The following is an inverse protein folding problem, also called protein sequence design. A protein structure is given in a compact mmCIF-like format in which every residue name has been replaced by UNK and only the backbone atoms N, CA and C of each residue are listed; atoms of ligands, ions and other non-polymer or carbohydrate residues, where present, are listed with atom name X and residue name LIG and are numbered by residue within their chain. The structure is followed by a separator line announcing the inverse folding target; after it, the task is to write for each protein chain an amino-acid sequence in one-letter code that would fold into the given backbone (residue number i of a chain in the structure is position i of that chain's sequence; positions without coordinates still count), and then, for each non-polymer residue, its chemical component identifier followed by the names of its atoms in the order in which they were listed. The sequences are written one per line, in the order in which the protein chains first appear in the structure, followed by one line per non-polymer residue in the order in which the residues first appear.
data_IF_919151913962
#
_entry.id   IF_919151913962
#
_cell.length_a   1.000
_cell.length_b   1.000
_cell.length_c   1.000
_cell.angle_alpha   90.00
_cell.angle_beta   90.00
_cell.angle_gamma   90.00
#
_symmetry.space_group_name_H-M   'P 1'
#
loop_
_entity.id
_entity.type
_entity.pdbx_description
1 polymer ?
#
# COMPACT_ATOMS: atom_id res chain seq x y z
N UNK A 1 78.88 20.59 6.87
CA UNK A 1 78.55 19.62 6.66
C UNK A 1 77.43 18.99 7.63
N UNK A 2 77.54 19.12 8.98
CA UNK A 2 76.55 18.74 10.03
C UNK A 2 74.99 19.19 9.76
N UNK A 3 74.73 21.25 9.67
CA UNK A 3 74.16 21.96 9.67
C UNK A 3 72.83 21.70 8.91
N UNK A 4 73.86 21.12 7.37
CA UNK A 4 72.99 20.54 6.14
C UNK A 4 71.70 19.40 5.82
N UNK A 5 72.30 18.88 6.79
CA UNK A 5 71.93 17.42 7.45
C UNK A 5 70.88 17.15 8.00
N UNK A 6 70.71 18.46 9.04
CA UNK A 6 69.80 18.19 10.24
C UNK A 6 68.75 19.27 9.30
N UNK A 7 68.98 20.24 8.24
CA UNK A 7 67.45 21.28 7.86
C UNK A 7 67.36 20.40 6.96
N UNK A 8 67.86 19.09 6.10
CA UNK A 8 67.21 18.23 5.31
C UNK A 8 66.42 17.16 5.58
N UNK A 9 66.63 16.68 7.04
CA UNK A 9 65.92 15.59 8.13
C UNK A 9 65.01 16.26 8.49
N UNK A 10 64.88 17.51 8.38
CA UNK A 10 63.80 18.73 9.23
C UNK A 10 62.81 18.95 7.97
N UNK A 11 63.11 19.51 7.09
CA UNK A 11 62.39 19.11 5.70
C UNK A 11 61.71 18.10 5.39
N UNK A 12 62.33 16.66 5.26
CA UNK A 12 61.92 15.82 5.06
C UNK A 12 60.67 15.04 6.05
N UNK A 13 61.10 15.51 7.92
CA UNK A 13 60.05 15.26 8.19
C UNK A 13 58.55 15.88 8.47
N UNK A 14 59.11 17.25 7.73
CA UNK A 14 58.27 18.41 7.83
C UNK A 14 56.87 18.09 6.15
N UNK A 15 57.47 17.23 5.25
CA UNK A 15 57.03 16.21 3.78
C UNK A 15 56.39 15.87 4.16
N UNK A 16 56.91 14.78 5.52
CA UNK A 16 56.24 13.36 5.46
C UNK A 16 54.86 13.90 7.01
N UNK A 17 54.25 14.74 7.02
CA UNK A 17 53.31 15.34 7.79
C UNK A 17 52.29 15.86 6.76
N UNK A 18 52.71 16.17 5.61
CA UNK A 18 52.08 16.89 4.54
C UNK A 18 51.47 15.90 3.61
N UNK A 19 51.36 14.63 3.75
CA UNK A 19 51.05 13.35 3.13
C UNK A 19 50.10 12.66 4.00
N UNK A 20 50.02 12.80 4.83
CA UNK A 20 49.05 12.13 5.85
C UNK A 20 47.96 12.99 5.81
N UNK A 21 46.92 13.01 5.12
CA UNK A 21 45.58 13.05 5.56
C UNK A 21 44.60 14.04 4.35
N UNK A 22 45.08 13.50 3.58
CA UNK A 22 43.33 13.56 2.07
C UNK A 22 43.00 12.40 1.78
N UNK A 23 42.60 11.24 2.93
CA UNK A 23 41.74 10.27 2.67
C UNK A 23 40.45 11.28 2.38
N UNK A 24 40.30 11.70 0.94
CA UNK A 24 39.04 11.98 1.01
C UNK A 24 37.93 10.49 1.46
N UNK A 25 37.08 11.17 2.79
CA UNK A 25 36.07 10.10 2.79
C UNK A 25 35.23 10.34 1.58
N UNK A 26 34.64 8.97 1.58
CA UNK A 26 33.70 9.18 0.37
C UNK A 26 32.57 9.95 0.65
N UNK A 27 32.43 10.84 0.07
CA UNK A 27 31.11 11.49 0.66
C UNK A 27 30.22 11.11 0.82
N UNK A 28 29.78 10.82 1.89
CA UNK A 28 28.24 9.84 2.63
C UNK A 28 27.32 10.58 1.88
N UNK A 29 26.99 10.15 0.97
CA UNK A 29 26.50 10.25 -0.02
C UNK A 29 25.33 9.17 0.48
N UNK A 30 23.58 9.67 1.06
CA UNK A 30 22.83 9.43 1.22
C UNK A 30 22.15 8.03 0.51
N UNK A 31 21.68 6.87 1.26
CA UNK A 31 21.13 6.05 0.49
C UNK A 31 20.01 6.58 0.09
N UNK A 32 19.56 7.25 -1.03
CA UNK A 32 18.17 7.09 -2.09
C UNK A 32 16.90 6.36 -2.20
N UNK A 33 16.06 6.85 -1.59
CA UNK A 33 14.89 5.67 -2.00
C UNK A 33 13.69 6.93 -3.05
N UNK A 34 13.34 6.60 -3.49
CA UNK A 34 12.46 7.25 -4.37
C UNK A 34 10.98 6.86 -4.07
N UNK A 35 10.17 7.66 -4.53
CA UNK A 35 8.61 7.69 -4.74
C UNK A 35 8.33 7.83 -5.71
N UNK A 36 6.73 7.56 -6.14
CA UNK A 36 6.19 7.61 -7.41
C UNK A 36 4.69 7.20 -6.94
N UNK A 37 4.08 8.70 -6.40
CA UNK A 37 2.90 8.98 -6.02
C UNK A 37 2.01 9.93 -6.22
N UNK A 38 0.36 10.04 -5.74
CA UNK A 38 -0.11 10.72 -6.01
C UNK A 38 -0.18 12.42 -5.25
N UNK A 39 0.50 12.50 -4.92
CA UNK A 39 0.43 14.05 -4.07
C UNK A 39 -0.55 15.01 -4.35
N UNK A 40 -1.13 15.26 -5.24
CA UNK A 40 -2.02 15.88 -5.99
C UNK A 40 -2.80 15.34 -6.86
N UNK A 41 -4.03 15.89 -7.20
CA UNK A 41 -4.62 15.22 -8.30
C UNK A 41 -5.83 14.11 -7.76
N UNK A 42 -5.65 13.14 -8.64
CA UNK A 42 -6.43 11.89 -8.11
C UNK A 42 -5.56 11.21 -7.29
N UNK A 43 -6.80 10.38 -6.32
CA UNK A 43 -6.17 9.59 -4.71
C UNK A 43 -5.45 10.55 -4.22
N UNK A 44 -5.23 11.88 -3.86
CA UNK A 44 -3.87 12.51 -3.31
C UNK A 44 -4.40 12.31 -1.59
N UNK A 45 -5.81 11.89 -1.50
CA UNK A 45 -6.09 11.28 -0.01
C UNK A 45 -5.60 10.03 0.76
N UNK A 46 -5.39 9.23 -0.34
CA UNK A 46 -4.45 7.86 0.33
C UNK A 46 -2.79 7.97 -0.25
N UNK A 47 -2.36 8.58 -1.37
CA UNK A 47 -1.20 9.26 -1.31
C UNK A 47 -0.10 9.40 -0.21
N UNK A 48 -0.90 11.24 0.26
CA UNK A 48 -0.47 11.68 1.24
C UNK A 48 -0.17 11.04 2.34
N UNK A 49 -0.94 10.18 2.52
CA UNK A 49 -1.44 9.26 4.21
C UNK A 49 -0.17 8.32 3.99
N UNK A 50 0.42 7.78 2.72
CA UNK A 50 1.39 6.75 1.96
C UNK A 50 2.51 7.27 2.06
N UNK A 51 2.57 8.20 2.24
CA UNK A 51 3.97 9.13 2.42
C UNK A 51 4.44 9.55 3.68
N UNK A 52 3.24 10.12 4.38
CA UNK A 52 3.78 10.27 5.67
C UNK A 52 4.13 9.06 6.70
N UNK A 53 3.52 7.88 6.32
CA UNK A 53 4.08 6.61 6.25
C UNK A 53 5.54 6.90 5.79
N UNK A 54 5.81 7.00 4.91
CA UNK A 54 7.40 7.14 4.26
C UNK A 54 8.33 6.94 5.44
N UNK A 55 7.61 8.99 5.50
CA UNK A 55 8.64 9.92 5.72
C UNK A 55 8.50 9.83 7.55
N UNK A 56 7.79 8.92 8.12
CA UNK A 56 7.81 8.85 9.56
C UNK A 56 8.97 7.29 9.34
N UNK A 57 8.94 6.14 8.71
CA UNK A 57 9.60 5.35 8.92
C UNK A 57 11.36 5.65 8.37
N UNK A 58 11.43 6.31 7.23
CA UNK A 58 13.03 6.93 7.41
C UNK A 58 13.37 8.14 8.24
N UNK A 59 12.45 8.63 9.05
CA UNK A 59 13.19 9.47 10.21
C UNK A 59 14.00 8.38 11.20
N UNK A 60 13.06 7.37 11.67
CA UNK A 60 13.07 6.20 12.59
C UNK A 60 14.36 5.70 11.95
N UNK A 61 14.71 5.33 10.48
CA UNK A 61 15.70 4.78 10.20
C UNK A 61 16.78 6.12 10.48
N UNK A 62 16.46 7.08 9.98
CA UNK A 62 17.66 8.36 10.36
C UNK A 62 18.31 8.02 11.78
N UNK A 63 17.34 8.14 12.53
CA UNK A 63 17.32 8.05 13.97
C UNK A 63 18.55 7.08 15.11
N UNK A 64 18.15 6.49 13.77
CA UNK A 64 19.36 4.66 14.72
C UNK A 64 20.53 4.92 13.64
N UNK A 65 20.88 5.86 12.87
CA UNK A 65 21.81 6.03 11.91
C UNK A 65 22.05 5.77 10.53
N UNK A 66 20.57 5.61 10.17
CA UNK A 66 20.63 5.60 8.66
C UNK A 66 20.96 3.94 8.39
N UNK A 67 20.65 3.56 6.96
CA UNK A 67 21.10 2.53 6.28
C UNK A 67 22.75 2.37 5.71
N UNK A 68 23.39 1.17 6.28
CA UNK A 68 24.94 0.97 6.36
C UNK A 68 25.44 2.17 6.63
N UNK A 69 24.99 2.59 7.51
CA UNK A 69 25.52 4.12 8.38
C UNK A 69 25.32 5.68 7.54
N UNK A 70 24.83 5.75 6.66
CA UNK A 70 24.39 6.55 5.88
C UNK A 70 23.08 7.04 6.00
N UNK A 71 22.58 8.73 5.99
CA UNK A 71 21.51 8.95 6.13
C UNK A 71 20.55 8.79 4.96
N UNK A 72 19.41 8.22 4.95
CA UNK A 72 18.56 7.99 3.83
C UNK A 72 17.53 9.36 3.17
N UNK A 73 17.36 9.23 2.04
CA UNK A 73 16.77 10.67 1.43
C UNK A 73 15.62 10.09 0.84
N UNK A 74 14.76 11.14 0.72
CA UNK A 74 13.69 10.28 0.05
C UNK A 74 13.40 11.45 -1.31
N UNK A 75 13.68 10.62 -2.38
CA UNK A 75 13.56 11.40 -3.92
C UNK A 75 12.06 11.68 -4.39
N UNK A 76 10.62 12.41 -3.57
CA UNK A 76 9.60 12.56 -4.23
C UNK A 76 9.49 13.20 -5.30
N UNK A 77 8.24 11.92 -6.10
CA UNK A 77 7.61 12.17 -7.23
C UNK A 77 6.14 12.44 -7.28
N UNK A 78 5.45 13.62 -7.79
CA UNK A 78 4.08 13.52 -7.93
C UNK A 78 3.88 12.78 -9.08
N UNK A 79 2.82 11.93 -9.24
CA UNK A 79 2.09 11.75 -10.34
C UNK A 79 0.77 11.65 -10.69
N UNK A 80 0.37 13.09 -9.79
CA UNK A 80 -0.91 13.51 -9.92
C UNK A 80 -1.82 12.39 -10.30
N UNK A 81 -1.97 11.06 -10.06
CA UNK A 81 -2.94 9.87 -9.74
C UNK A 81 -3.33 9.60 -11.39
N UNK A 82 -1.98 10.16 -12.14
CA UNK A 82 -2.28 9.66 -13.87
C UNK A 82 -0.94 9.00 -14.24
N UNK A 83 -1.55 7.92 -14.88
CA UNK A 83 -0.83 6.78 -15.61
C UNK A 83 0.62 7.31 -16.51
N UNK A 84 0.20 8.51 -16.99
CA UNK A 84 1.18 8.90 -17.73
C UNK A 84 2.47 9.63 -17.01
N UNK A 85 2.04 10.63 -16.13
CA UNK A 85 2.71 11.26 -15.03
C UNK A 85 3.66 9.74 -14.06
N UNK A 86 3.23 9.23 -13.94
CA UNK A 86 3.53 8.10 -13.31
C UNK A 86 4.60 6.96 -14.18
N UNK A 87 4.10 7.09 -15.50
CA UNK A 87 5.51 6.40 -16.32
C UNK A 87 6.34 7.23 -16.35
N UNK A 88 6.34 8.53 -16.80
CA UNK A 88 7.74 10.33 -16.47
C UNK A 88 8.11 10.13 -15.22
N UNK A 89 7.70 9.39 -14.10
CA UNK A 89 8.48 9.43 -12.83
C UNK A 89 8.88 8.44 -12.27
N UNK A 90 9.00 7.28 -13.22
CA UNK A 90 10.24 5.78 -13.15
C UNK A 90 11.38 6.68 -13.91
N UNK A 91 11.61 7.62 -15.14
CA UNK A 91 12.20 7.65 -15.61
C UNK A 91 13.06 9.18 -14.91
N UNK A 92 12.55 9.87 -14.18
CA UNK A 92 13.10 10.84 -13.00
C UNK A 92 13.93 9.92 -11.84
N UNK A 93 13.25 8.98 -11.37
CA UNK A 93 14.40 8.07 -10.31
C UNK A 93 15.13 7.52 -10.83
N UNK A 94 15.06 7.02 -11.77
CA UNK A 94 16.17 6.24 -12.91
C UNK A 94 17.86 7.23 -13.15
N UNK A 95 17.59 8.36 -13.27
CA UNK A 95 18.53 9.16 -13.37
C UNK A 95 18.83 9.75 -12.45
N UNK A 96 18.47 9.30 -10.78
CA UNK A 96 18.64 9.85 -9.72
C UNK A 96 19.50 8.80 -8.63
N UNK A 97 19.41 7.44 -9.38
CA UNK A 97 20.25 6.09 -8.83
C UNK A 97 19.34 5.74 -7.75
N UNK A 98 18.22 6.18 -7.70
CA UNK A 98 17.59 5.72 -6.25
C UNK A 98 17.56 3.83 -6.41
N UNK A 99 17.80 3.52 -4.74
CA UNK A 99 18.00 1.99 -4.72
C UNK A 99 16.60 1.49 -5.00
N UNK A 100 15.46 2.04 -4.31
CA UNK A 100 14.29 1.22 -4.64
C UNK A 100 13.10 2.72 -5.03
N UNK A 101 11.49 2.12 -5.03
CA UNK A 101 10.93 3.23 -5.48
C UNK A 101 9.97 2.38 -4.74
N UNK A 102 9.11 3.44 -4.12
CA UNK A 102 7.79 2.85 -3.60
C UNK A 102 6.90 3.52 -4.01
N UNK A 103 5.70 2.78 -4.26
CA UNK A 103 4.34 3.45 -5.31
C UNK A 103 5.15 2.87 -6.81
N UNK A 104 3.32 3.35 -7.71
CA UNK A 104 2.34 3.83 -7.04
C UNK A 104 1.15 3.13 -6.24
N UNK A 105 0.52 3.96 -5.67
CA UNK A 105 -0.52 3.24 -5.33
C UNK A 105 -1.75 2.60 -5.81
N UNK A 106 -2.18 4.07 -6.61
CA UNK A 106 -3.49 3.80 -8.06
C UNK A 106 -3.24 2.65 -8.67
N UNK A 107 -3.92 1.48 -8.68
CA UNK A 107 -3.56 0.12 -9.97
C UNK A 107 -3.30 0.75 -10.96
N UNK A 108 -3.89 1.93 -11.81
CA UNK A 108 -4.04 2.27 -13.10
C UNK A 108 -2.61 2.73 -13.50
N UNK A 109 -2.25 3.88 -12.81
CA UNK A 109 -0.79 4.25 -12.23
C UNK A 109 0.26 2.92 -12.43
N UNK A 110 0.08 2.19 -11.47
CA UNK A 110 1.15 0.70 -11.16
C UNK A 110 1.00 -0.08 -12.53
N UNK A 111 -0.08 -0.07 -12.87
CA UNK A 111 0.29 -1.15 -14.20
C UNK A 111 0.75 -0.75 -15.11
N UNK A 112 0.97 0.37 -15.67
CA UNK A 112 1.60 1.50 -17.03
C UNK A 112 3.23 1.21 -16.92
N UNK A 113 3.63 1.40 -15.48
CA UNK A 113 5.21 1.33 -14.99
C UNK A 113 5.79 0.38 -14.88
N UNK A 114 5.15 -0.91 -14.72
CA UNK A 114 5.87 -2.52 -14.69
C UNK A 114 6.88 -2.45 -15.81
N UNK A 115 6.45 -2.13 -17.17
CA UNK A 115 7.32 -2.83 -18.11
C UNK A 115 9.09 -1.67 -18.01
N UNK A 116 8.51 -0.77 -17.97
CA UNK A 116 9.82 0.60 -17.19
C UNK A 116 10.77 0.10 -16.02
N UNK A 117 9.80 -0.12 -15.16
CA UNK A 117 10.75 -0.78 -14.13
C UNK A 117 11.78 -1.99 -13.91
N UNK A 118 10.89 -3.06 -14.84
CA UNK A 118 11.99 -4.34 -14.79
C UNK A 118 12.97 -3.83 -16.17
N UNK A 119 12.94 -2.84 -17.11
CA UNK A 119 13.95 -2.60 -17.81
C UNK A 119 15.00 -2.07 -16.86
N UNK A 120 14.50 -1.33 -15.86
CA UNK A 120 15.51 -0.05 -15.67
C UNK A 120 16.34 -0.84 -14.41
N UNK A 121 15.53 -2.01 -13.78
CA UNK A 121 16.31 -3.32 -12.66
C UNK A 121 16.17 -2.34 -11.32
N UNK A 122 15.26 -1.09 -11.39
CA UNK A 122 14.97 -1.01 -9.75
C UNK A 122 13.71 -1.62 -9.03
N UNK A 123 14.31 -2.01 -8.02
CA UNK A 123 12.83 -2.74 -7.16
C UNK A 123 12.02 -1.78 -7.13
N UNK A 124 10.36 -1.77 -7.35
CA UNK A 124 9.19 -0.84 -7.39
C UNK A 124 8.35 -2.22 -5.93
N UNK A 125 8.60 -0.80 -4.83
CA UNK A 125 7.14 -2.00 -3.80
C UNK A 125 6.11 -1.21 -4.08
N UNK A 126 4.95 -1.38 -4.65
CA UNK A 126 3.55 -0.97 -4.88
C UNK A 126 3.11 -0.80 -2.77
N UNK A 127 2.72 -0.05 -2.24
CA UNK A 127 2.31 -0.29 -1.02
C UNK A 127 0.65 -0.81 -1.03
N UNK A 128 -0.23 -0.12 -1.69
CA UNK A 128 -1.35 -0.18 -1.86
C UNK A 128 -2.42 -1.52 -3.21
N UNK A 129 -1.23 -1.44 -4.01
CA UNK A 129 -2.05 -2.11 -5.39
C UNK A 129 -2.26 -3.47 -5.11
N UNK A 130 -3.75 -3.31 -4.80
CA UNK A 130 -3.96 -4.80 -4.66
C UNK A 130 -4.68 -5.70 -6.02
N UNK A 131 -4.33 -4.96 -7.15
CA UNK A 131 -5.11 -5.49 -8.24
C UNK A 131 -3.99 -6.98 -8.81
N UNK A 132 -4.29 -8.53 -8.34
CA UNK A 132 -3.52 -9.76 -8.76
C UNK A 132 -1.85 -9.43 -9.78
N UNK A 133 -2.59 -8.71 -10.80
CA UNK A 133 -1.40 -8.89 -12.58
C UNK A 133 -0.75 -7.46 -12.25
N UNK A 134 -0.52 -6.89 -11.17
CA UNK A 134 1.27 -5.77 -10.95
C UNK A 134 2.32 -7.08 -10.36
N UNK A 135 2.11 -8.40 -10.22
CA UNK A 135 3.80 -8.90 -9.96
C UNK A 135 3.70 -9.64 -10.83
N UNK A 136 2.71 -10.22 -11.31
CA UNK A 136 3.00 -11.31 -12.90
C UNK A 136 2.02 -11.15 -13.86
N UNK A 137 3.55 -11.31 -14.91
CA UNK A 137 2.87 -11.06 -16.68
C UNK A 137 1.23 -11.65 -16.84
N UNK A 138 0.03 -10.81 -17.08
CA UNK A 138 -0.84 -11.65 -17.10
C UNK A 138 -0.69 -12.33 -18.63
N UNK A 139 -0.11 -12.14 -19.72
CA UNK A 139 0.29 -12.81 -20.98
C UNK A 139 1.09 -14.00 -20.83
N UNK A 140 2.70 -14.03 -20.58
CA UNK A 140 3.14 -15.16 -20.15
C UNK A 140 3.49 -15.77 -18.68
N UNK A 141 2.43 -15.34 -17.82
CA UNK A 141 2.50 -15.83 -16.53
C UNK A 141 3.89 -15.63 -16.29
N UNK A 142 4.82 -15.02 -16.07
CA UNK A 142 6.21 -14.75 -15.60
C UNK A 142 6.20 -13.68 -14.65
N UNK A 143 6.73 -14.26 -13.70
CA UNK A 143 6.71 -13.11 -12.70
C UNK A 143 7.56 -12.01 -12.59
N UNK A 144 7.05 -10.77 -12.54
CA UNK A 144 8.11 -10.01 -12.70
C UNK A 144 8.97 -9.80 -11.21
N UNK A 145 10.55 -9.57 -12.01
CA UNK A 145 11.41 -9.67 -10.90
C UNK A 145 12.15 -8.52 -10.28
N UNK A 146 11.19 -7.41 -10.45
CA UNK A 146 11.79 -6.09 -9.91
C UNK A 146 10.48 -5.77 -9.42
N UNK A 147 9.27 -6.31 -9.34
CA UNK A 147 7.94 -5.37 -8.60
C UNK A 147 7.46 -6.63 -7.50
N UNK A 148 6.92 -5.76 -6.42
CA UNK A 148 7.03 -6.18 -5.16
C UNK A 148 5.42 -5.60 -4.46
N UNK A 149 5.06 -5.97 -3.46
CA UNK A 149 3.66 -5.26 -2.85
C UNK A 149 3.49 -5.77 -1.59
N UNK A 150 3.32 -4.95 -0.52
CA UNK A 150 2.79 -4.44 0.70
C UNK A 150 1.62 -5.25 0.99
N UNK A 151 0.75 -4.96 0.14
CA UNK A 151 -0.92 -4.83 0.36
C UNK A 151 -1.16 -6.76 -0.15
N UNK A 152 -2.12 -6.82 0.26
CA UNK A 152 -2.16 -8.62 0.12
C UNK A 152 -3.57 -8.08 -1.77
N UNK A 153 -3.73 -9.25 -2.32
CA UNK A 153 -4.18 -8.96 -3.45
C UNK A 153 -6.04 -9.01 -3.44
N UNK A 154 -6.29 -8.36 -4.41
CA UNK A 154 -8.24 -8.10 -4.45
C UNK A 154 -8.81 -9.97 -4.45
N UNK A 155 -8.15 -11.04 -4.89
CA UNK A 155 -8.99 -11.89 -4.29
C UNK A 155 -8.80 -12.71 -3.39
N UNK A 156 -7.97 -12.04 -1.95
CA UNK A 156 -8.29 -12.49 -1.02
C UNK A 156 -9.11 -11.31 -0.36
N UNK A 157 -9.08 -10.13 -0.41
CA UNK A 157 -9.92 -9.45 0.72
C UNK A 157 -11.31 -9.79 -0.31
N UNK A 158 -11.88 -9.90 -1.63
CA UNK A 158 -13.02 -10.33 -2.51
C UNK A 158 -13.78 -11.66 -1.35
N UNK A 159 -12.74 -12.77 -1.60
CA UNK A 159 -13.15 -14.07 -0.69
C UNK A 159 -13.31 -13.20 0.90
N UNK A 160 -12.53 -13.01 1.77
CA UNK A 160 -12.53 -12.73 2.81
C UNK A 160 -13.64 -11.88 3.59
N UNK A 161 -14.23 -11.26 2.57
CA UNK A 161 -15.46 -10.20 2.53
C UNK A 161 -16.56 -11.19 2.43
N UNK A 162 -16.54 -12.08 0.89
CA UNK A 162 -17.45 -13.31 1.04
C UNK A 162 -17.56 -13.86 2.33
N UNK A 163 -16.50 -14.41 2.72
CA UNK A 163 -16.61 -15.58 3.71
C UNK A 163 -17.32 -14.99 5.31
N UNK A 164 -16.76 -13.22 5.52
CA UNK A 164 -17.63 -12.73 6.34
C UNK A 164 -19.03 -12.55 6.42
N UNK A 165 -19.47 -12.20 5.36
CA UNK A 165 -20.83 -12.06 5.39
C UNK A 165 -21.63 -13.02 5.28
N UNK A 166 -21.18 -14.18 4.59
CA UNK A 166 -21.72 -15.75 4.99
C UNK A 166 -21.49 -16.49 6.11
N UNK A 167 -20.62 -16.24 7.19
CA UNK A 167 -20.16 -16.56 8.22
C UNK A 167 -20.57 -15.92 9.73
N UNK A 168 -20.44 -14.49 8.87
CA UNK A 168 -20.80 -13.89 10.61
C UNK A 168 -21.98 -12.99 10.56
N UNK A 169 -22.46 -12.54 8.91
CA UNK A 169 -23.66 -11.56 8.99
C UNK A 169 -25.01 -12.82 8.64
N UNK A 170 -24.38 -13.94 8.33
CA UNK A 170 -25.42 -15.18 7.98
C UNK A 170 -26.13 -14.97 6.53
N UNK A 171 -25.94 -14.14 5.91
CA UNK A 171 -26.57 -13.89 4.53
C UNK A 171 -26.15 -14.51 3.29
N UNK A 172 -27.01 -14.57 2.37
CA UNK A 172 -27.58 -15.62 1.06
C UNK A 172 -27.61 -15.14 -0.07
N UNK A 173 -28.23 -13.91 -0.28
CA UNK A 173 -28.21 -13.13 -1.71
C UNK A 173 -27.94 -11.57 -1.16
N UNK A 174 -26.80 -11.74 -2.59
CA UNK A 174 -26.09 -9.99 -2.58
C UNK A 174 -26.13 -9.21 -3.94
N UNK A 175 -26.46 -7.89 -3.40
CA UNK A 175 -26.49 -7.40 -4.76
C UNK A 175 -25.08 -6.79 -4.48
N UNK A 176 -24.27 -6.65 -5.94
CA UNK A 176 -23.27 -6.07 -6.30
C UNK A 176 -23.42 -4.93 -7.03
N UNK A 177 -23.03 -3.79 -6.86
CA UNK A 177 -23.24 -2.44 -7.90
C UNK A 177 -21.66 -2.05 -7.57
N UNK A 178 -20.84 -1.93 -8.95
CA UNK A 178 -19.32 -1.53 -8.74
C UNK A 178 -19.21 -0.58 -10.06
N UNK A 179 -18.17 1.06 -9.98
CA UNK A 179 -17.79 1.45 -10.70
C UNK A 179 -17.07 0.76 -12.25
N UNK A 180 -17.41 1.00 -13.45
CA UNK A 180 -17.32 -0.02 -14.64
C UNK A 180 -15.99 0.05 -15.06
N UNK A 181 -15.61 1.32 -15.22
CA UNK A 181 -14.24 1.84 -15.63
C UNK A 181 -12.88 2.02 -14.62
N UNK A 182 -12.98 1.35 -13.75
CA UNK A 182 -12.38 0.86 -12.95
C UNK A 182 -11.70 -0.55 -12.73
N UNK A 183 -10.95 -0.89 -13.14
CA UNK A 183 -9.84 -2.23 -12.96
C UNK A 183 -10.21 -2.77 -11.65
N UNK A 184 -9.65 -2.15 -10.47
CA UNK A 184 -10.18 -2.37 -9.25
C UNK A 184 -11.25 -2.48 -9.14
N UNK A 185 -12.62 -2.01 -8.88
CA UNK A 185 -13.73 -2.38 -8.84
C UNK A 185 -14.52 -3.45 -9.37
N UNK A 186 -13.90 -3.12 -10.66
CA UNK A 186 -14.63 -4.85 -11.71
C UNK A 186 -13.83 -5.90 -11.27
N UNK A 187 -12.55 -5.81 -10.66
CA UNK A 187 -11.76 -7.54 -10.13
C UNK A 187 -12.45 -7.74 -9.13
N UNK A 188 -12.01 -7.05 -7.90
CA UNK A 188 -13.43 -6.94 -6.41
C UNK A 188 -15.02 -7.37 -6.45
N UNK A 189 -15.67 -6.88 -7.61
CA UNK A 189 -16.66 -7.63 -8.03
C UNK A 189 -16.80 -8.78 -8.35
N UNK A 190 -15.97 -9.46 -8.96
CA UNK A 190 -15.99 -10.40 -9.60
C UNK A 190 -15.12 -11.39 -8.35
N UNK A 191 -14.55 -11.33 -7.53
CA UNK A 191 -13.65 -11.97 -6.40
C UNK A 191 -14.99 -12.33 -5.50
N UNK A 192 -15.63 -10.90 -5.47
CA UNK A 192 -16.66 -11.56 -4.23
C UNK A 192 -17.19 -11.86 -4.72
N UNK A 193 -18.20 -11.57 -6.32
CA UNK A 193 -19.60 -12.99 -6.59
C UNK A 193 -18.71 -14.49 -6.59
N UNK A 194 -17.76 -14.86 -7.08
CA UNK A 194 -17.29 -16.14 -7.25
C UNK A 194 -17.16 -16.72 -6.24
N UNK A 195 -16.59 -16.11 -5.40
CA UNK A 195 -16.18 -16.65 -3.72
C UNK A 195 -17.82 -16.61 -2.92
N UNK A 196 -18.87 -15.81 -3.23
CA UNK A 196 -19.81 -15.58 -2.55
C UNK A 196 -20.85 -17.06 -3.44
N UNK A 197 -20.76 -16.88 -4.47
CA UNK A 197 -21.35 -18.14 -5.58
C UNK A 197 -20.94 -19.15 -5.59
N UNK A 198 -19.85 -19.73 -4.83
CA UNK A 198 -19.20 -21.05 -4.46
C UNK A 198 -19.25 -21.89 -3.38
N UNK A 199 -19.93 -20.67 -2.61
CA UNK A 199 -20.80 -21.53 -1.58
C UNK A 199 -21.77 -21.91 -1.47
N UNK A 200 -22.76 -21.80 -2.82
CA UNK A 200 -24.09 -22.21 -3.12
C UNK A 200 -25.10 -21.14 -2.57
N UNK A 201 -24.61 -19.68 -3.00
CA UNK A 201 -25.51 -18.56 -2.40
C UNK A 201 -25.44 -17.82 -3.14
N UNK A 202 -26.49 -16.78 -3.72
CA UNK A 202 -26.83 -16.27 -5.16
C UNK A 202 -26.56 -14.69 -5.34
N UNK A 203 -26.04 -14.27 -6.00
CA UNK A 203 -25.88 -13.11 -6.13
C UNK A 203 -26.45 -12.85 -7.72
N UNK A 204 -28.25 -12.16 -7.16
CA UNK A 204 -29.05 -11.65 -8.22
C UNK A 204 -29.14 -10.74 -8.46
N UNK A 205 -28.44 -9.15 -7.85
CA UNK A 205 -28.30 -7.76 -8.57
C UNK A 205 -26.29 -8.08 -8.91
N UNK A 206 -26.27 -7.97 -10.07
CA UNK A 206 -24.56 -7.86 -10.45
C UNK A 206 -24.78 -6.95 -11.55
N UNK A 207 -24.29 -5.32 -11.12
CA UNK A 207 -24.69 -4.18 -12.01
C UNK A 207 -23.64 -3.26 -12.22
N UNK A 208 -22.87 -2.91 -13.06
CA UNK A 208 -21.90 -1.55 -13.02
C UNK A 208 -23.24 -0.85 -13.27
N UNK A 209 -22.41 0.70 -12.42
CA UNK A 209 -23.01 1.66 -12.02
C UNK A 209 -22.21 2.85 -11.91
N UNK A 210 -22.01 3.85 -13.46
CA UNK A 210 -21.10 4.64 -13.67
C UNK A 210 -21.24 5.69 -13.02
N UNK A 211 -22.90 6.29 -12.91
CA UNK A 211 -23.39 7.79 -12.21
C UNK A 211 -23.57 7.11 -10.91
N UNK A 212 -23.56 7.31 -9.74
CA UNK A 212 -24.30 6.70 -8.32
C UNK A 212 -25.65 6.90 -8.36
N UNK A 213 -26.42 8.41 -9.28
CA UNK A 213 -28.16 8.32 -9.15
C UNK A 213 -28.22 7.49 -9.64
N UNK A 214 -27.82 6.94 -10.51
CA UNK A 214 -28.18 5.36 -11.20
C UNK A 214 -28.85 4.21 -10.02
N UNK A 215 -28.42 4.23 -8.90
CA UNK A 215 -28.40 3.53 -8.15
C UNK A 215 -30.35 3.58 -7.54
N UNK A 216 -30.65 4.93 -7.87
CA UNK A 216 -32.25 4.61 -7.10
C UNK A 216 -33.40 4.28 -8.31
N UNK A 217 -32.38 3.78 -9.36
CA UNK A 217 -33.26 2.72 -10.46
C UNK A 217 -33.30 1.32 -10.12
N UNK A 218 -32.23 0.79 -8.87
CA UNK A 218 -32.06 -0.63 -8.56
C UNK A 218 -32.80 -0.37 -7.45
N UNK A 219 -33.14 0.13 -6.20
CA UNK A 219 -33.89 0.14 -5.41
C UNK A 219 -34.97 -0.90 -4.92
N UNK A 220 -35.95 -0.89 -5.61
CA UNK A 220 -37.28 -1.55 -6.09
C UNK A 220 -36.93 -2.83 -6.58
N UNK A 221 -35.18 -3.02 -7.48
CA UNK A 221 -34.82 -4.65 -7.84
C UNK A 221 -34.67 -5.17 -6.39
N UNK A 222 -33.66 -4.30 -5.23
CA UNK A 222 -33.29 -4.66 -3.89
C UNK A 222 -34.20 -5.58 -2.95
N UNK A 223 -35.32 -4.62 -2.87
CA UNK A 223 -36.69 -5.28 -2.93
C UNK A 223 -37.28 -6.12 -2.98
N UNK A 224 -37.19 -6.56 -4.51
CA UNK A 224 -37.76 -8.06 -5.23
C UNK A 224 -37.35 -9.10 -5.45
N UNK A 225 -36.03 -8.67 -4.86
CA UNK A 225 -34.94 -9.70 -4.81
C UNK A 225 -34.66 -10.25 -3.48
N UNK A 226 -34.67 -9.64 -2.44
CA UNK A 226 -34.93 -10.22 -1.35
C UNK A 226 -32.93 -10.02 -0.82
N UNK A 227 -32.84 -8.80 -0.97
CA UNK A 227 -31.15 -8.53 -1.12
C UNK A 227 -30.80 -8.92 0.53
N UNK A 228 -30.07 -9.44 1.00
CA UNK A 228 -30.08 -9.62 2.02
C UNK A 228 -28.43 -8.41 2.69
N UNK A 229 -27.58 -8.26 1.31
CA UNK A 229 -26.88 -7.48 1.38
C UNK A 229 -25.91 -6.63 0.64
N UNK A 230 -25.86 -5.41 0.86
CA UNK A 230 -25.19 -5.00 -0.69
C UNK A 230 -23.47 -4.84 -0.47
N UNK A 231 -22.83 -5.02 -1.94
CA UNK A 231 -21.16 -4.79 -1.99
C UNK A 231 -21.22 -3.87 -2.88
N UNK A 232 -19.89 -2.46 -2.91
CA UNK A 232 -19.51 -1.35 -3.31
C UNK A 232 -18.30 -1.37 -3.29
N UNK A 233 -17.82 -2.07 -4.75
CA UNK A 233 -16.42 -1.87 -4.75
C UNK A 233 -16.04 -0.69 -5.54
N UNK A 234 -15.47 -0.05 -4.99
CA UNK A 234 -14.71 1.42 -5.66
C UNK A 234 -13.90 2.56 -4.89
N UNK A 235 -13.56 3.18 -5.39
CA UNK A 235 -13.09 4.57 -4.36
C UNK A 235 -13.78 5.46 -3.31
N UNK A 236 -13.31 6.10 -2.56
CA UNK A 236 -13.99 7.17 -2.30
C UNK A 236 -14.70 7.97 -2.76
N UNK A 237 -14.39 8.44 -3.96
CA UNK A 237 -15.60 9.45 -4.91
C UNK A 237 -16.58 8.89 -5.35
N UNK A 238 -16.49 7.75 -5.53
CA UNK A 238 -17.73 7.06 -5.96
C UNK A 238 -18.41 6.66 -4.83
N UNK A 239 -18.14 5.76 -3.77
CA UNK A 239 -18.61 4.88 -2.86
C UNK A 239 -19.07 5.83 -1.69
N UNK A 240 -18.69 6.94 -1.60
CA UNK A 240 -19.18 7.96 -0.76
C UNK A 240 -20.52 8.36 -0.72
N UNK A 241 -20.41 9.34 -2.24
CA UNK A 241 -22.04 9.33 -2.60
C UNK A 241 -22.98 8.04 -2.74
N UNK A 242 -22.32 6.76 -2.91
CA UNK A 242 -23.25 5.61 -3.17
C UNK A 242 -23.88 4.91 -1.89
N UNK A 243 -22.92 5.04 -0.47
CA UNK A 243 -24.03 4.75 0.53
C UNK A 243 -24.49 5.93 0.85
N UNK A 244 -24.29 7.40 0.80
CA UNK A 244 -25.32 8.19 1.39
C UNK A 244 -26.61 7.89 0.62
N UNK A 245 -26.36 8.09 -0.84
CA UNK A 245 -28.04 8.11 -1.29
C UNK A 245 -28.69 6.29 -1.12
N UNK A 246 -27.94 5.67 -0.80
CA UNK A 246 -28.47 3.87 -0.48
C UNK A 246 -29.11 5.21 0.90
N UNK A 247 -28.90 5.02 2.23
CA UNK A 247 -28.85 5.57 3.33
C UNK A 247 -30.19 6.66 3.22
N UNK A 248 -30.31 7.25 2.89
CA UNK A 248 -31.04 8.66 2.44
C UNK A 248 -32.27 8.05 1.64
N UNK A 249 -32.24 7.01 1.36
CA UNK A 249 -33.81 6.06 0.08
C UNK A 249 -34.06 4.95 1.43
N UNK A 250 -33.56 5.07 2.70
CA UNK A 250 -34.03 3.94 3.20
C UNK A 250 -33.67 2.26 3.19
N UNK A 251 -32.53 2.18 2.67
CA UNK A 251 -31.36 1.45 2.40
C UNK A 251 -31.22 0.77 3.73
N UNK A 252 -31.55 -0.06 4.52
CA UNK A 252 -30.86 -0.11 5.63
C UNK A 252 -30.19 -1.79 5.36
N UNK A 253 -29.71 -2.73 4.74
CA UNK A 253 -29.33 -3.92 4.45
C UNK A 253 -28.14 -3.79 4.87
N UNK A 254 -26.58 -4.76 5.07
CA UNK A 254 -25.72 -4.29 5.87
C UNK A 254 -24.87 -3.72 4.08
N UNK A 255 -24.14 -2.94 4.14
CA UNK A 255 -22.87 -2.28 2.91
C UNK A 255 -21.54 -2.84 3.29
N UNK A 256 -21.38 -3.80 2.44
CA UNK A 256 -19.58 -4.20 2.41
C UNK A 256 -19.07 -3.39 1.47
N UNK A 257 -17.65 -3.09 1.78
CA UNK A 257 -16.92 -2.51 1.05
C UNK A 257 -15.46 -3.21 1.36
N UNK A 258 -14.47 -2.65 0.06
CA UNK A 258 -12.97 -2.93 0.24
C UNK A 258 -12.34 -1.77 1.40
N UNK A 259 -10.91 -1.87 0.84
CA UNK A 259 -9.68 -1.34 1.37
C UNK A 259 -10.11 0.10 0.89
N UNK A 260 -10.19 0.32 -0.20
CA UNK A 260 -10.28 1.70 -1.24
C UNK A 260 -11.90 2.45 0.00
N UNK A 261 -12.24 1.94 0.94
CA UNK A 261 -13.04 2.68 2.17
C UNK A 261 -12.20 3.31 3.27
N UNK A 262 -11.06 2.54 3.35
CA UNK A 262 -10.30 3.13 4.28
C UNK A 262 -9.88 4.49 3.93
N UNK A 263 -9.84 5.81 4.92
CA UNK A 263 -9.64 6.91 4.58
C UNK A 263 -10.05 7.71 5.14
N UNK A 264 -9.87 9.24 5.57
CA UNK A 264 -10.01 10.49 6.28
C UNK A 264 -10.89 11.15 5.78
N UNK A 265 -11.60 10.24 4.46
CA UNK A 265 -13.11 10.86 4.31
C UNK A 265 -14.33 10.24 4.00
N UNK A 266 -13.94 9.08 4.45
CA UNK A 266 -15.48 8.49 5.14
C UNK A 266 -16.11 8.73 6.24
N UNK A 267 -14.97 8.66 7.22
CA UNK A 267 -15.38 9.12 8.75
C UNK A 267 -15.32 10.82 8.34
N UNK A 268 -15.11 11.18 7.85
CA UNK A 268 -15.22 13.14 7.34
C UNK A 268 -16.77 13.06 7.02
N UNK A 269 -16.77 12.63 6.07
CA UNK A 269 -17.64 12.88 4.67
C UNK A 269 -18.84 12.34 4.61
N UNK A 270 -18.75 11.00 5.11
CA UNK A 270 -20.32 10.41 5.52
C UNK A 270 -21.30 10.79 7.07
N UNK A 271 -22.21 10.87 6.92
CA UNK A 271 -22.99 11.30 7.84
C UNK A 271 -23.00 9.52 9.19
N UNK A 272 -22.81 9.81 10.41
CA UNK A 272 -22.56 9.08 11.37
C UNK A 272 -23.39 7.99 11.18
N UNK A 273 -24.73 8.62 11.00
CA UNK A 273 -25.76 7.61 10.94
C UNK A 273 -25.85 6.39 9.96
N UNK A 274 -25.65 6.71 8.76
CA UNK A 274 -25.30 5.65 7.76
C UNK A 274 -24.22 4.62 8.01
N UNK A 275 -23.44 4.97 8.43
CA UNK A 275 -22.36 3.86 8.91
C UNK A 275 -22.58 2.75 9.80
N UNK A 276 -23.91 2.90 9.86
CA UNK A 276 -24.87 1.28 10.79
C UNK A 276 -24.42 0.59 10.03
N UNK A 277 -24.23 -0.97 10.63
CA UNK A 277 -23.65 -2.29 9.42
C UNK A 277 -23.08 -1.76 8.18
N UNK A 278 -21.97 -0.89 8.18
CA UNK A 278 -21.10 -0.84 7.16
C UNK A 278 -19.85 -1.34 7.46
N UNK A 279 -19.35 -2.18 6.86
CA UNK A 279 -18.21 -3.46 6.78
C UNK A 279 -17.47 -3.04 5.77
N UNK A 280 -15.76 -3.31 5.57
CA UNK A 280 -15.14 -3.07 5.08
C UNK A 280 -13.94 -3.76 5.44
N UNK A 281 -13.01 -4.28 4.20
CA UNK A 281 -11.63 -5.20 4.23
C UNK A 281 -10.94 -4.18 4.37
N UNK A 282 -9.65 -4.23 5.13
CA UNK A 282 -8.49 -3.56 5.43
C UNK A 282 -7.29 -3.95 5.94
N UNK A 283 -6.26 -3.55 5.46
CA UNK A 283 -4.77 -3.77 5.92
C UNK A 283 -4.21 -3.53 7.28
N UNK A 284 -4.77 -2.84 8.05
CA UNK A 284 -4.73 -1.93 9.22
C UNK A 284 -5.80 -2.25 10.45
N UNK A 285 -5.55 -3.14 11.67
CA UNK A 285 -6.69 -3.53 12.29
C UNK A 285 -6.37 -2.11 13.58
N UNK A 286 -5.75 -1.20 13.74
CA UNK A 286 -5.84 -0.10 14.32
C UNK A 286 -4.82 -0.53 15.01
N UNK A 287 -4.26 0.58 15.66
CA UNK A 287 -3.32 1.11 16.79
C UNK A 287 -3.02 0.33 17.80
N UNK A 288 -3.74 -0.79 18.49
CA UNK A 288 -3.77 -1.80 19.76
C UNK A 288 -3.60 -3.16 18.81
N UNK A 289 -3.58 -3.34 17.26
CA UNK A 289 -3.59 -4.81 17.42
C UNK A 289 -1.96 -5.79 17.17
N UNK A 290 -1.22 -4.97 17.02
CA UNK A 290 0.10 -5.82 17.48
C UNK A 290 0.98 -4.68 18.30
N UNK A 291 2.34 -5.05 18.74
CA UNK A 291 3.55 -4.43 19.50
C UNK A 291 4.31 -3.53 17.95
N UNK A 292 4.07 -4.17 16.83
CA UNK A 292 4.88 -3.12 15.92
C UNK A 292 3.74 -2.27 15.49
N UNK A 293 2.28 -2.40 15.44
CA UNK A 293 0.94 -1.46 15.25
C UNK A 293 1.02 -0.52 16.33
N UNK A 294 1.31 -0.62 17.50
CA UNK A 294 1.62 0.01 18.47
C UNK A 294 2.99 0.80 18.80
N UNK A 295 3.91 0.60 17.60
CA UNK A 295 5.09 1.51 17.95
C UNK A 295 5.04 2.17 16.78
N UNK A 296 4.08 1.49 15.59
CA UNK A 296 4.12 2.56 14.34
C UNK A 296 3.22 4.23 14.87
N UNK A 297 1.75 3.55 15.76
CA UNK A 297 0.84 4.53 15.55
C UNK A 297 1.30 5.84 16.60
N UNK A 298 2.09 5.13 17.43
CA UNK A 298 2.49 5.97 19.07
C UNK A 298 3.26 7.24 18.36
N UNK A 299 4.32 6.53 17.06
CA UNK A 299 5.29 7.31 16.44
C UNK A 299 4.56 8.36 15.76
N UNK A 300 3.84 7.89 14.43
CA UNK A 300 2.83 8.53 13.74
C UNK A 300 2.39 9.42 14.59
N UNK A 301 1.59 9.45 15.78
CA UNK A 301 0.61 10.53 16.37
C UNK A 301 1.58 11.45 17.18
N UNK A 302 2.37 11.52 17.59
CA UNK A 302 3.62 12.01 17.99
C UNK A 302 4.41 13.14 17.34
N UNK A 303 3.95 12.47 15.94
CA UNK A 303 5.10 13.57 14.72
C UNK A 303 3.42 14.20 13.97
N UNK A 304 2.62 13.45 13.79
CA UNK A 304 0.83 14.25 13.25
C UNK A 304 0.57 14.58 14.05
N UNK A 305 0.08 14.67 15.30
CA UNK A 305 -0.99 15.03 16.33
C UNK A 305 -2.33 13.85 15.58
N UNK A 306 -2.43 13.08 14.89
CA UNK A 306 -3.70 12.19 14.42
C UNK A 306 -2.96 10.84 14.42
N UNK A 307 -3.86 9.61 14.65
CA UNK A 307 -3.63 8.33 14.24
C UNK A 307 -3.84 7.90 12.72
N UNK A 308 -2.73 7.35 12.40
CA UNK A 308 -2.55 6.52 11.05
C UNK A 308 -3.93 5.73 10.27
N UNK A 309 -4.18 5.75 9.55
CA UNK A 309 -4.49 5.08 8.32
C UNK A 309 -3.89 3.99 8.01
N UNK A 310 -4.71 2.85 7.59
CA UNK A 310 -4.05 2.16 6.55
C UNK A 310 -2.96 2.07 5.40
N UNK A 311 -2.87 3.16 4.29
CA UNK A 311 -2.32 3.86 3.95
C UNK A 311 -1.12 4.18 4.42
N UNK A 312 -1.34 4.89 5.66
CA UNK A 312 -0.05 5.23 5.93
C UNK A 312 0.48 3.87 6.75
N UNK A 313 0.06 3.34 7.06
CA UNK A 313 0.15 2.19 7.96
C UNK A 313 1.40 0.99 6.74
N UNK A 314 0.92 1.03 5.81
CA UNK A 314 1.40 0.31 4.14
C UNK A 314 2.48 1.25 3.58
N UNK A 315 2.52 2.49 3.51
CA UNK A 315 3.34 3.24 3.50
C UNK A 315 5.28 2.69 4.25
N UNK A 316 3.94 2.54 5.69
CA UNK A 316 5.75 2.72 6.49
C UNK A 316 6.25 1.25 6.30
N UNK A 317 5.20 0.11 6.06
CA UNK A 317 5.80 -0.77 6.12
C UNK A 317 6.84 -1.18 4.57
N UNK A 318 6.10 -0.62 3.41
CA UNK A 318 6.61 -0.76 2.54
C UNK A 318 8.41 -0.38 2.35
N UNK A 319 8.62 0.68 3.11
CA UNK A 319 9.53 1.81 3.11
C UNK A 319 10.69 0.64 4.09
N UNK A 320 10.03 0.05 5.37
CA UNK A 320 10.32 -0.91 6.21
C UNK A 320 11.00 -2.07 5.70
N UNK A 321 10.58 -2.78 4.93
CA UNK A 321 10.73 -4.37 3.81
C UNK A 321 11.62 -3.65 3.14
N UNK A 322 11.81 -2.51 2.56
CA UNK A 322 13.18 -2.12 1.77
C UNK A 322 14.27 -2.01 2.59
N UNK A 323 14.07 -1.13 3.90
CA UNK A 323 15.27 -0.73 4.91
C UNK A 323 16.22 -2.01 5.17
N UNK A 324 14.73 -2.81 5.70
CA UNK A 324 15.74 -4.57 5.91
C UNK A 324 16.33 -4.85 5.19
N UNK A 325 15.96 -4.87 3.72
CA UNK A 325 16.71 -5.90 3.00
C UNK A 325 17.61 -4.95 2.39
N UNK A 326 17.86 -4.05 2.43
CA UNK A 326 19.24 -3.22 2.27
C UNK A 326 20.60 -3.39 3.20
N UNK A 327 19.62 -3.68 4.76
CA UNK A 327 20.43 -4.34 5.91
C UNK A 327 20.96 -5.28 5.76
N UNK A 328 20.12 -6.70 5.29
CA UNK A 328 20.39 -8.06 5.50
C UNK A 328 21.35 -8.46 3.37
N UNK A 329 21.33 -7.31 2.80
CA UNK A 329 22.55 -7.71 1.60
C UNK A 329 23.43 -6.77 2.16
N UNK A 330 23.87 -5.68 2.94
CA UNK A 330 24.93 -5.01 3.07
C UNK A 330 24.98 -4.01 1.94
N UNK A 331 23.85 -3.88 0.94
CA UNK A 331 24.51 -3.54 -0.30
C UNK A 331 23.12 -2.27 -0.46
N UNK A 332 23.28 -0.94 -1.26
CA UNK A 332 21.99 0.14 -1.78
C UNK A 332 22.43 -0.53 -3.26
N UNK A 333 22.76 -1.27 -3.82
CA UNK A 333 22.51 -1.34 -5.04
C UNK A 333 20.89 -1.96 -5.47
N UNK A 334 20.62 -1.50 -6.54
CA UNK A 334 18.90 -1.99 -6.71
C UNK A 334 19.00 -3.24 -7.00
N UNK A 335 19.74 -3.96 -7.95
CA UNK A 335 19.29 -5.28 -8.64
C UNK A 335 19.61 -6.33 -7.16
N UNK A 336 20.52 -5.66 -5.92
CA UNK A 336 20.86 -6.42 -4.54
C UNK A 336 19.69 -6.32 -3.19
N UNK A 337 19.16 -5.59 -3.49
CA UNK A 337 17.83 -5.00 -3.08
C UNK A 337 16.69 -5.97 -3.18
N UNK A 338 16.51 -5.95 -4.97
CA UNK A 338 15.25 -6.78 -5.20
C UNK A 338 15.45 -8.09 -5.15
N UNK A 339 16.77 -8.87 -4.86
CA UNK A 339 17.20 -10.35 -5.10
C UNK A 339 16.80 -10.95 -3.52
N UNK A 340 17.16 -9.31 -2.46
CA UNK A 340 16.73 -9.52 -0.64
C UNK A 340 15.23 -9.44 -0.92
N UNK A 341 14.73 -8.65 -1.40
CA UNK A 341 13.31 -8.36 -1.29
C UNK A 341 12.55 -9.67 -0.99
N UNK A 342 12.59 -10.38 -2.63
CA UNK A 342 12.65 -11.56 -2.51
C UNK A 342 12.16 -12.92 -1.58
N UNK A 343 13.42 -12.50 -0.61
CA UNK A 343 13.35 -13.29 0.77
C UNK A 343 12.48 -12.95 1.91
N UNK A 344 11.40 -11.92 1.95
CA UNK A 344 10.91 -11.22 2.76
C UNK A 344 9.96 -12.41 3.62
N UNK A 345 10.80 -12.65 4.91
CA UNK A 345 9.60 -13.87 5.27
C UNK A 345 9.17 -13.59 6.96
N UNK A 346 8.08 -13.62 7.20
CA UNK A 346 7.77 -13.46 8.87
C UNK A 346 8.41 -11.68 9.25
N UNK A 347 7.96 -10.43 8.00
CA UNK A 347 8.41 -9.12 8.50
C UNK A 347 7.22 -9.05 10.06
N UNK A 348 7.60 -8.28 11.13
CA UNK A 348 6.87 -7.95 12.01
C UNK A 348 6.45 -6.29 11.64
N UNK A 349 4.93 -6.25 10.42
CA UNK A 349 4.88 -5.14 9.93
C UNK A 349 4.25 -4.47 10.76
N UNK A 350 3.48 -3.32 11.09
CA UNK A 350 2.36 -2.55 11.17
C UNK A 350 1.32 -2.73 10.15
N UNK A 351 0.97 -3.51 9.33
CA UNK A 351 -0.07 -3.55 8.73
C UNK A 351 -0.23 -5.76 9.07
N UNK A 352 0.38 -5.90 10.37
CA UNK A 352 0.34 -7.53 10.32
C UNK A 352 1.28 -8.22 9.99
N UNK A 353 1.73 -9.20 10.18
CA UNK A 353 3.12 -10.15 9.63
C UNK A 353 3.16 -10.50 8.14
N UNK A 354 4.10 -10.03 7.45
CA UNK A 354 4.03 -10.23 6.02
C UNK A 354 5.13 -11.04 5.40
N UNK A 355 4.82 -12.03 4.36
CA UNK A 355 5.39 -12.45 3.90
C UNK A 355 5.55 -12.75 2.11
N UNK A 356 6.71 -12.60 1.86
CA UNK A 356 6.36 -12.53 0.01
C UNK A 356 6.48 -13.79 -0.40
N UNK A 357 4.82 -14.13 -1.42
CA UNK A 357 5.37 -15.74 -2.14
C UNK A 357 6.00 -15.60 -3.11
N UNK A 358 5.46 -16.59 -3.96
CA UNK A 358 6.93 -16.48 -5.22
C UNK A 358 6.36 -15.61 -6.36
N UNK A 359 5.00 -14.74 -6.26
CA UNK A 359 4.82 -14.35 -6.96
C UNK A 359 4.60 -12.44 -6.70
N UNK A 360 6.00 -12.42 -5.53
CA UNK A 360 6.07 -11.01 -5.14
C UNK A 360 4.81 -10.46 -4.14
N UNK A 361 3.75 -11.45 -4.33
CA UNK A 361 2.66 -10.89 -3.14
C UNK A 361 3.08 -10.92 -1.88
N UNK A 362 2.14 -10.19 -1.36
CA UNK A 362 2.15 -10.04 0.72
C UNK A 362 1.29 -11.18 0.73
N UNK A 363 1.63 -12.31 1.88
CA UNK A 363 0.87 -12.98 2.49
C UNK A 363 0.74 -12.16 3.62
N UNK A 364 -0.67 -12.15 4.34
CA UNK A 364 -0.93 -11.82 5.38
C UNK A 364 -2.53 -11.87 5.76
N UNK A 365 -2.80 -11.48 6.54
CA UNK A 365 -4.47 -11.65 7.25
C UNK A 365 -4.89 -10.29 6.61
N UNK A 366 -6.65 -10.84 6.19
CA UNK A 366 -7.41 -9.04 5.95
C UNK A 366 -8.12 -9.36 7.32
N UNK A 367 -8.17 -7.80 7.77
CA UNK A 367 -9.00 -7.48 8.58
C UNK A 367 -10.26 -6.28 8.16
N UNK A 368 -11.37 -7.07 8.76
CA UNK A 368 -12.52 -6.55 8.55
C UNK A 368 -13.39 -5.39 9.37
N UNK A 369 -13.64 -4.51 9.40
CA UNK A 369 -13.36 -3.24 10.22
C UNK A 369 -14.67 -2.52 10.25
N UNK A 370 -15.03 -1.98 10.51
CA UNK A 370 -16.91 -1.32 10.87
C UNK A 370 -16.32 0.13 11.53
N UNK A 371 -17.78 0.51 11.60
CA UNK A 371 -17.59 1.48 12.27
C UNK A 371 -18.20 2.02 13.64
N UNK A 372 -17.73 2.70 15.00
CA UNK A 372 -18.70 2.51 16.14
C UNK A 372 -18.13 3.95 16.76
N UNK A 373 -19.21 4.52 16.53
CA UNK A 373 -19.25 6.31 16.98
C UNK A 373 -18.46 6.57 16.37
N UNK A 374 -18.65 6.21 15.00
CA UNK A 374 -18.11 7.28 13.38
C UNK A 374 -16.24 7.02 13.39
N UNK A 375 -16.12 6.13 14.27
CA UNK A 375 -14.50 5.76 14.45
C UNK A 375 -14.54 4.11 13.96
N UNK A 376 -13.24 3.48 12.91
CA UNK A 376 -13.05 2.73 12.77
C UNK A 376 -12.95 1.74 13.37
N UNK A 377 -13.31 0.42 13.81
CA UNK A 377 -13.03 -0.81 14.77
C UNK A 377 -13.33 -1.81 14.09
N UNK A 378 -12.06 -2.51 14.80
CA UNK A 378 -12.12 -3.95 13.67
C UNK A 378 -13.15 -5.22 14.47
N UNK A 379 -13.49 -5.70 13.33
CA UNK A 379 -15.35 -6.44 13.30
C UNK A 379 -14.58 -8.19 13.47
N UNK A 380 -13.68 -8.30 12.46
CA UNK A 380 -12.97 -9.64 12.43
C UNK A 380 -11.65 -9.38 11.57
N UNK A 381 -10.73 -10.50 12.02
CA UNK A 381 -9.98 -11.05 11.55
C UNK A 381 -9.95 -12.33 10.49
N UNK A 382 -9.84 -12.55 9.36
CA UNK A 382 -9.99 -13.61 8.57
C UNK A 382 -8.40 -13.63 8.23
N UNK A 383 -8.01 -15.19 8.44
CA UNK A 383 -6.38 -15.56 8.56
C UNK A 383 -6.26 -16.10 7.04
N UNK A 384 -5.17 -15.57 6.30
CA UNK A 384 -4.93 -16.33 5.21
C UNK A 384 -4.75 -17.66 5.36
N UNK A 385 -5.28 -18.11 4.33
CA UNK A 385 -5.75 -19.91 4.18
C UNK A 385 -4.92 -20.54 3.50
N UNK A 386 -3.48 -20.22 2.14
CA UNK A 386 -2.89 -20.37 1.50
C UNK A 386 -3.36 -20.25 0.34
N UNK A 387 -4.94 -19.96 -0.14
CA UNK A 387 -5.49 -20.19 -1.89
C UNK A 387 -4.91 -18.53 -1.87
N UNK A 388 -4.35 -18.73 -2.94
CA UNK A 388 -3.86 -17.45 -3.61
C UNK A 388 -4.29 -17.55 -5.25
N UNK A 389 -5.15 -18.76 -5.45
CA UNK A 389 -5.74 -18.69 -6.62
C UNK A 389 -7.39 -18.54 -6.92
#
# INVERSE_FOLDING_TARGET
MKRYMEILAFCMLFMAFFLSGCSLSPTNTGVLIGTNLALSGKGMSYSTSTERGIELAKDMVNDRGGLLGRPVQIVSVDNHGKPEDAEAAIQQLTVRHVSAIIGPDLTDCTRVVLPNVEAVKIPLISPACTQPDITVDPKSHEVYRYIFRAAYIDASQGRAMADYALKQLHVKRAAVFYYPDKTYAQGLAEYFRSAFAASGSEVPVYIPVEEVQDLTKYLSLLQRENVDVIYLPGYDDWTIPAITLLRSHGISQPLLGPDGWNGPKMERDVDISYLTQVYYTDHYAGHDASEAARRFSQAYYEKYGEWPDSYAALGYDAFMMTAEAIERCQSAEAPDVARELEKTIDYDGATGTISLDANHDAIKDVFIMTFKDGQPELAATIPFDGQTQ
#
